data_IF_005930083894
#
_entry.id   IF_005930083894
#
_cell.length_a   1.000
_cell.length_b   1.000
_cell.length_c   1.000
_cell.angle_alpha   90.00
_cell.angle_beta   90.00
_cell.angle_gamma   90.00
#
_symmetry.space_group_name_H-M   'P 1'
#
loop_
_entity.id
_entity.type
_entity.pdbx_description
1 polymer ?
#
# COMPACT_ATOMS: atom_id res chain seq x y z
N UNK A 1 16.19 -27.92 -19.20
CA UNK A 1 14.60 -27.31 -20.32
C UNK A 1 15.28 -25.49 -20.16
N UNK A 2 15.54 -25.11 -21.38
CA UNK A 2 15.77 -23.69 -21.29
C UNK A 2 14.20 -22.70 -20.90
N UNK A 3 14.24 -22.16 -19.34
CA UNK A 3 13.45 -21.67 -18.79
C UNK A 3 12.95 -20.18 -20.11
N UNK A 4 12.15 -19.95 -20.83
CA UNK A 4 11.71 -18.66 -21.60
C UNK A 4 11.89 -17.88 -20.55
N UNK A 5 12.60 -16.65 -20.83
CA UNK A 5 12.81 -15.22 -20.85
C UNK A 5 11.57 -14.72 -20.22
N UNK A 6 10.71 -14.40 -19.55
CA UNK A 6 9.78 -13.55 -19.67
C UNK A 6 10.24 -12.04 -19.54
N UNK A 7 9.82 -11.44 -21.26
CA UNK A 7 10.18 -10.20 -21.14
C UNK A 7 9.09 -8.87 -21.08
N UNK A 8 9.34 -8.19 -20.55
CA UNK A 8 8.02 -6.51 -20.45
C UNK A 8 8.65 -5.69 -20.69
N UNK A 9 7.55 -4.72 -21.53
CA UNK A 9 8.13 -2.84 -21.57
C UNK A 9 8.03 -2.81 -20.06
N UNK A 10 7.03 -3.12 -19.71
CA UNK A 10 6.82 -2.47 -18.13
C UNK A 10 6.83 -3.70 -16.90
N UNK A 11 6.81 -3.71 -15.99
CA UNK A 11 6.87 -4.46 -14.42
C UNK A 11 6.02 -3.25 -13.52
N UNK A 12 4.97 -3.98 -13.64
CA UNK A 12 4.08 -3.75 -12.37
C UNK A 12 4.47 -4.43 -10.81
N UNK A 13 4.82 -3.77 -10.17
CA UNK A 13 4.89 -4.44 -8.16
C UNK A 13 4.07 -4.08 -7.57
N UNK A 14 3.33 -4.80 -6.80
CA UNK A 14 2.95 -4.37 -5.63
C UNK A 14 3.84 -4.23 -4.35
N UNK A 15 3.55 -3.54 -3.90
CA UNK A 15 4.55 -3.14 -2.70
C UNK A 15 4.54 -4.02 -1.51
N UNK A 16 3.76 -3.49 -0.62
CA UNK A 16 3.61 -3.82 0.98
C UNK A 16 2.78 -5.74 0.79
N UNK A 17 3.98 -6.57 2.00
CA UNK A 17 3.83 -7.68 1.87
C UNK A 17 4.34 -8.86 0.30
N UNK A 18 5.14 -8.01 -0.64
CA UNK A 18 5.40 -8.37 -1.87
C UNK A 18 6.49 -8.09 -2.04
N UNK A 19 7.06 -7.07 -2.25
CA UNK A 19 8.46 -6.16 -2.12
C UNK A 19 9.52 -6.40 -0.83
N UNK A 20 8.73 -6.64 -0.03
CA UNK A 20 9.45 -6.96 1.67
C UNK A 20 7.97 -8.42 2.32
N UNK A 21 8.95 -9.16 2.90
CA UNK A 21 7.79 -10.13 3.62
C UNK A 21 7.34 -9.86 4.60
N UNK A 22 5.82 -10.14 5.01
CA UNK A 22 4.90 -10.20 5.75
C UNK A 22 5.79 -10.22 7.31
N UNK A 23 6.76 -11.08 7.54
CA UNK A 23 7.20 -10.53 8.58
C UNK A 23 8.08 -9.46 9.20
N UNK A 24 7.77 -8.50 8.31
CA UNK A 24 8.07 -7.41 9.05
C UNK A 24 7.41 -6.47 9.33
N UNK A 25 6.10 -7.51 9.72
CA UNK A 25 5.00 -6.95 10.57
C UNK A 25 4.34 -5.85 10.28
N UNK A 26 4.80 -4.80 9.61
CA UNK A 26 4.27 -3.15 8.99
C UNK A 26 2.36 -3.49 9.24
N UNK A 27 2.01 -4.83 8.57
CA UNK A 27 0.44 -4.48 8.90
C UNK A 27 -0.19 -4.68 9.87
N UNK A 28 0.53 -5.25 10.86
CA UNK A 28 -0.18 -5.40 12.31
C UNK A 28 0.12 -3.77 12.96
N UNK A 29 1.02 -2.51 12.58
CA UNK A 29 0.96 -1.50 12.78
C UNK A 29 -0.37 -0.70 12.14
N UNK A 30 -0.73 -0.89 10.55
CA UNK A 30 -1.18 -0.59 10.20
C UNK A 30 -2.67 -0.80 10.85
N UNK A 31 -2.91 -1.68 11.10
CA UNK A 31 -3.94 -2.37 11.53
C UNK A 31 -4.50 -1.75 12.61
N UNK A 32 -3.77 -1.55 13.46
CA UNK A 32 -3.67 -1.00 14.89
C UNK A 32 -4.05 0.21 15.27
N UNK A 33 -3.41 1.26 13.81
CA UNK A 33 -3.51 2.61 13.54
C UNK A 33 -5.28 2.86 12.90
N UNK A 34 -5.14 1.81 11.64
CA UNK A 34 -6.60 1.60 11.36
C UNK A 34 -8.31 2.16 12.45
N UNK A 35 -7.90 0.71 13.35
CA UNK A 35 -9.13 0.58 14.07
C UNK A 35 -8.91 2.25 15.39
N UNK A 36 -7.56 2.12 15.74
CA UNK A 36 -7.71 3.43 16.73
C UNK A 36 -8.45 4.95 15.85
N UNK A 37 -8.16 5.26 14.39
CA UNK A 37 -8.86 6.28 13.37
C UNK A 37 -10.28 6.14 13.64
N UNK A 38 -10.67 5.02 13.04
CA UNK A 38 -12.30 4.47 12.93
C UNK A 38 -12.59 4.43 14.19
N UNK A 39 -12.13 3.99 15.29
CA UNK A 39 -12.89 4.31 16.82
C UNK A 39 -12.99 6.15 17.27
N UNK A 40 -11.65 6.44 17.10
CA UNK A 40 -11.80 7.97 17.00
C UNK A 40 -12.93 8.94 16.15
N UNK A 41 -13.08 8.26 15.13
CA UNK A 41 -14.10 8.97 14.00
C UNK A 41 -15.31 9.36 14.04
N UNK A 42 -15.83 7.40 14.65
CA UNK A 42 -17.14 7.15 15.35
C UNK A 42 -17.51 7.48 16.30
N UNK A 43 -16.86 8.13 17.47
CA UNK A 43 -16.54 7.84 18.80
C UNK A 43 -17.18 6.61 19.01
N UNK A 44 -16.84 5.42 18.93
CA UNK A 44 -17.04 3.73 19.20
C UNK A 44 -15.81 3.48 20.00
N UNK A 45 -16.27 1.95 20.36
CA UNK A 45 -15.13 1.64 21.23
C UNK A 45 -13.99 1.04 20.50
N UNK A 46 -12.51 0.35 20.52
CA UNK A 46 -12.08 0.38 19.85
C UNK A 46 -12.57 -1.81 18.89
N UNK A 47 -13.07 -2.25 19.80
CA UNK A 47 -14.11 -3.30 19.44
C UNK A 47 -14.53 -3.18 18.36
N UNK A 48 -15.78 -2.24 18.79
CA UNK A 48 -16.51 -2.38 17.59
C UNK A 48 -16.15 -1.61 15.97
N UNK A 49 -15.20 -0.20 16.66
CA UNK A 49 -14.43 0.13 15.32
C UNK A 49 -14.13 -0.68 14.26
N UNK A 50 -13.50 -2.14 14.88
CA UNK A 50 -12.48 -3.12 14.35
C UNK A 50 -13.80 -3.88 13.47
N UNK A 51 -15.09 -3.95 13.86
CA UNK A 51 -15.95 -4.30 12.85
C UNK A 51 -16.35 -3.46 11.74
N UNK A 52 -16.47 -2.79 11.83
CA UNK A 52 -16.87 -1.48 10.81
C UNK A 52 -15.25 -1.42 9.94
N UNK A 53 -14.30 -1.22 10.48
CA UNK A 53 -13.05 -1.66 9.52
C UNK A 53 -13.31 -2.93 8.75
N UNK A 54 -13.62 -4.07 9.13
CA UNK A 54 -13.45 -5.27 8.38
C UNK A 54 -14.98 -4.90 7.61
N UNK A 55 -15.49 -4.61 7.91
CA UNK A 55 -17.49 -4.31 7.36
C UNK A 55 -17.01 -3.75 5.95
N UNK A 56 -16.33 -2.18 6.14
CA UNK A 56 -15.92 -1.45 5.03
C UNK A 56 -14.81 -2.22 3.97
N UNK A 57 -14.11 -2.97 4.52
CA UNK A 57 -12.86 -3.17 3.48
C UNK A 57 -13.64 -4.71 2.59
N UNK A 58 -14.31 -5.42 3.36
CA UNK A 58 -15.38 -6.23 2.66
C UNK A 58 -16.54 -5.43 1.75
N UNK A 59 -17.00 -4.57 2.08
CA UNK A 59 -18.30 -4.01 1.26
C UNK A 59 -17.93 -2.89 0.32
N UNK A 60 -16.56 -2.19 0.43
CA UNK A 60 -16.20 -1.34 -0.60
C UNK A 60 -14.71 -1.91 -1.15
N UNK A 61 -13.93 -2.58 -0.99
CA UNK A 61 -12.93 -3.50 -0.76
C UNK A 61 -11.37 -2.69 -0.41
N UNK A 62 -11.46 -1.36 0.07
CA UNK A 62 -10.97 -0.71 1.31
C UNK A 62 -11.69 -0.14 2.59
N UNK A 63 -10.73 -0.12 3.55
CA UNK A 63 -11.83 0.84 4.87
C UNK A 63 -11.79 2.37 4.44
N UNK A 64 -10.80 2.70 3.74
CA UNK A 64 -10.67 3.93 3.41
C UNK A 64 -11.71 4.26 2.66
N UNK A 65 -12.12 3.11 1.05
CA UNK A 65 -13.37 3.71 0.55
C UNK A 65 -14.79 3.99 1.27
N UNK A 66 -14.69 2.69 2.30
CA UNK A 66 -15.71 2.74 3.19
C UNK A 66 -15.95 4.33 3.79
N UNK A 67 -15.07 4.35 4.37
CA UNK A 67 -14.79 5.98 5.40
C UNK A 67 -15.22 6.77 3.81
N UNK A 68 -14.94 7.01 2.97
CA UNK A 68 -14.85 8.45 2.35
C UNK A 68 -16.63 8.36 2.31
N UNK A 69 -17.06 7.27 1.58
CA UNK A 69 -18.84 7.25 0.10
C UNK A 69 -19.42 7.29 2.25
N UNK A 70 -19.62 6.95 3.37
CA UNK A 70 -19.76 7.23 4.06
C UNK A 70 -20.21 8.25 4.99
N UNK A 71 -18.80 8.65 5.38
CA UNK A 71 -18.52 9.78 6.67
C UNK A 71 -17.84 11.40 5.39
N UNK A 72 -17.91 10.92 4.07
CA UNK A 72 -16.98 12.22 3.27
C UNK A 72 -15.57 12.83 4.04
N UNK A 73 -15.17 11.63 4.13
CA UNK A 73 -13.48 11.75 4.68
C UNK A 73 -12.79 12.14 3.66
N UNK A 74 -11.50 13.20 4.09
CA UNK A 74 -10.69 13.37 3.08
C UNK A 74 -9.53 11.93 3.20
N UNK A 75 -9.11 11.48 1.77
CA UNK A 75 -8.42 10.14 2.38
C UNK A 75 -7.34 10.68 2.87
N UNK A 76 -6.18 12.08 2.43
CA UNK A 76 -5.33 12.43 3.51
C UNK A 76 -5.36 12.08 4.68
N UNK A 77 -6.18 12.74 5.49
CA UNK A 77 -5.96 12.51 6.59
C UNK A 77 -6.08 10.75 7.23
N UNK A 78 -7.01 10.03 6.68
CA UNK A 78 -6.62 8.87 6.81
C UNK A 78 -5.56 8.10 6.79
N UNK A 79 -4.90 8.34 5.61
CA UNK A 79 -3.27 7.68 4.99
C UNK A 79 -1.98 8.63 5.64
N UNK A 80 -2.40 9.40 6.25
CA UNK A 80 -0.76 10.31 6.73
C UNK A 80 -1.06 9.62 8.60
N UNK A 81 -2.39 9.33 9.39
CA UNK A 81 -2.73 8.96 10.21
C UNK A 81 -2.00 7.29 10.28
N UNK A 82 -2.86 6.39 9.19
CA UNK A 82 -2.51 5.05 9.33
C UNK A 82 -1.09 4.48 9.04
N UNK A 83 -0.39 5.81 7.99
CA UNK A 83 1.04 5.33 7.40
C UNK A 83 1.86 6.21 9.09
N UNK A 84 1.47 6.47 9.68
CA UNK A 84 2.56 7.13 10.73
C UNK A 84 2.82 5.47 11.41
N UNK A 85 4.02 5.15 10.85
CA UNK A 85 4.20 3.67 11.87
C UNK A 85 6.11 3.35 11.73
N UNK A 86 6.29 2.81 12.41
CA UNK A 86 7.77 2.39 12.34
C UNK A 86 7.89 1.80 10.75
N UNK A 87 9.26 1.90 10.17
CA UNK A 87 9.29 1.49 8.80
C UNK A 87 10.77 0.51 8.99
N UNK A 88 11.18 0.60 10.39
CA UNK A 88 12.80 -0.39 10.37
C UNK A 88 12.89 -1.37 10.74
N UNK A 89 11.58 -2.09 10.76
CA UNK A 89 11.76 -3.50 10.79
C UNK A 89 11.85 -4.19 9.33
N UNK A 90 11.59 -3.34 8.12
CA UNK A 90 11.94 -3.74 6.82
C UNK A 90 14.04 -3.51 6.75
N UNK A 91 14.76 -4.42 6.57
CA UNK A 91 15.65 -4.53 6.47
C UNK A 91 15.88 -3.95 4.85
N UNK A 92 17.16 -3.31 4.53
CA UNK A 92 18.38 -3.39 3.38
C UNK A 92 17.84 -4.28 2.50
N UNK A 93 17.59 -5.01 1.28
CA UNK A 93 17.16 -5.54 0.41
C UNK A 93 18.31 -5.73 -1.21
N UNK A 94 20.11 -5.93 -0.44
CA UNK A 94 20.89 -5.85 -1.97
C UNK A 94 20.71 -7.24 -2.93
N UNK A 95 19.97 -8.43 -2.33
CA UNK A 95 19.80 -9.12 -3.60
C UNK A 95 18.76 -8.98 -4.13
N UNK A 96 17.39 -8.59 -4.12
CA UNK A 96 16.35 -7.99 -4.62
C UNK A 96 17.05 -6.28 -5.58
N UNK A 97 17.73 -5.42 -5.08
CA UNK A 97 18.42 -4.59 -5.72
C UNK A 97 19.25 -4.76 -7.15
N UNK A 98 20.07 -5.78 -6.91
CA UNK A 98 20.53 -6.67 -7.93
C UNK A 98 19.79 -7.10 -8.80
N UNK A 99 18.74 -8.06 -8.72
CA UNK A 99 17.49 -9.08 -9.61
C UNK A 99 16.86 -7.55 -9.99
N UNK A 100 16.15 -6.64 -9.48
CA UNK A 100 15.68 -5.00 -10.26
C UNK A 100 16.22 -4.56 -11.76
N UNK A 101 18.02 -4.41 -10.77
CA UNK A 101 19.12 -3.95 -11.55
C UNK A 101 18.93 -5.36 -12.89
N UNK A 102 18.84 -6.22 -12.97
CA UNK A 102 19.31 -7.27 -14.39
C UNK A 102 17.56 -7.40 -15.10
N UNK A 103 16.59 -6.76 -14.27
CA UNK A 103 15.34 -7.08 -14.83
C UNK A 103 15.14 -5.78 -15.64
N UNK A 104 15.23 -6.54 -17.13
CA UNK A 104 15.20 -5.29 -18.52
C UNK A 104 13.69 -4.47 -18.47
N UNK A 105 13.41 -3.63 -18.66
CA UNK A 105 12.19 -2.96 -18.71
C UNK A 105 11.43 -1.73 -18.08
N UNK A 106 10.76 -1.11 -17.91
CA UNK A 106 10.53 -0.04 -16.94
C UNK A 106 9.58 -0.45 -15.88
N UNK A 107 10.13 0.15 -14.67
CA UNK A 107 9.17 -0.49 -13.35
C UNK A 107 8.31 0.64 -12.28
N UNK A 108 7.40 0.22 -12.33
CA UNK A 108 6.55 0.77 -11.37
C UNK A 108 6.11 0.21 -10.45
N UNK A 109 5.50 1.09 -8.91
CA UNK A 109 5.09 0.37 -8.07
C UNK A 109 3.53 1.02 -7.95
N UNK A 110 2.45 -0.23 -7.95
CA UNK A 110 1.09 -0.16 -7.84
C UNK A 110 0.81 -0.39 -6.27
N UNK A 111 -0.01 0.38 -5.50
CA UNK A 111 0.35 0.22 -4.42
C UNK A 111 -1.20 0.81 -3.70
N UNK A 112 -2.08 0.14 -2.87
CA UNK A 112 -3.39 0.35 -2.11
C UNK A 112 -2.66 1.35 -0.95
N UNK A 113 -1.44 1.67 -0.79
CA UNK A 113 -1.08 2.29 0.12
C UNK A 113 -0.97 3.96 0.01
N UNK A 114 -0.42 4.96 0.39
CA UNK A 114 0.10 6.50 -0.21
C UNK A 114 1.98 6.38 -0.52
N UNK A 115 1.83 6.92 -1.58
CA UNK A 115 3.40 7.22 -2.02
C UNK A 115 4.26 7.86 -0.90
N UNK A 116 3.66 8.21 -0.25
CA UNK A 116 4.73 9.04 1.25
C UNK A 116 5.34 7.26 1.48
N UNK A 117 4.28 6.66 2.22
CA UNK A 117 4.17 5.50 2.79
C UNK A 117 5.34 4.77 2.08
N UNK A 118 4.60 4.15 0.46
CA UNK A 118 5.90 3.86 -0.81
C UNK A 118 7.20 3.95 -0.78
N UNK A 119 7.49 5.14 -0.63
CA UNK A 119 8.35 5.95 -0.59
C UNK A 119 9.63 5.38 0.89
N UNK A 120 9.09 5.48 1.69
CA UNK A 120 9.64 4.62 3.02
C UNK A 120 9.99 3.70 2.97
N UNK A 121 9.32 2.83 3.09
CA UNK A 121 9.42 1.63 2.44
C UNK A 121 10.45 1.17 1.55
N UNK A 122 10.45 1.57 0.18
CA UNK A 122 11.47 1.42 -0.86
C UNK A 122 12.74 1.89 -0.65
N UNK A 123 12.75 3.30 0.14
CA UNK A 123 14.37 3.31 0.98
C UNK A 123 15.00 2.57 1.46
N UNK A 124 14.04 2.07 2.58
CA UNK A 124 14.31 1.11 3.92
C UNK A 124 15.03 -0.31 2.75
N UNK A 125 14.24 -0.81 1.98
CA UNK A 125 14.70 -1.66 0.94
C UNK A 125 16.17 -1.27 0.05
N UNK A 126 16.32 0.39 -0.57
CA UNK A 126 17.60 0.25 -0.91
C UNK A 126 17.33 -0.03 -2.46
N UNK A 127 15.97 0.30 -2.54
CA UNK A 127 15.69 0.07 -4.39
C UNK A 127 14.84 1.29 -5.07
N UNK A 128 14.60 2.45 -4.23
CA UNK A 128 13.90 3.38 -5.30
C UNK A 128 14.18 3.83 -5.95
N UNK A 129 15.82 3.70 -6.31
CA UNK A 129 16.24 4.35 -7.90
C UNK A 129 15.80 2.95 -9.04
N UNK A 130 15.22 1.94 -8.78
CA UNK A 130 14.90 1.53 -10.19
C UNK A 130 13.01 1.72 -10.78
N UNK A 131 12.40 2.61 -10.14
CA UNK A 131 11.52 2.69 -10.32
C UNK A 131 10.60 4.11 -10.29
N UNK A 132 10.42 4.55 -11.96
CA UNK A 132 10.17 5.65 -12.32
C UNK A 132 8.72 6.34 -12.04
N UNK A 133 8.12 5.99 -11.19
CA UNK A 133 6.66 5.86 -11.03
C UNK A 133 6.04 5.49 -9.85
N UNK A 134 5.18 6.01 -9.13
CA UNK A 134 4.63 4.99 -7.76
C UNK A 134 3.28 5.35 -8.09
N UNK A 135 1.92 4.70 -8.19
CA UNK A 135 0.57 4.75 -8.55
C UNK A 135 0.10 4.28 -7.30
N UNK A 136 -0.17 5.28 -6.79
CA UNK A 136 -0.70 5.02 -5.28
C UNK A 136 -2.30 4.96 -4.99
N UNK A 137 -3.25 4.67 -3.90
CA UNK A 137 -4.61 4.66 -3.84
C UNK A 137 -5.31 6.27 -3.94
N UNK A 138 -4.24 7.63 -4.26
CA UNK A 138 -4.75 8.73 -4.80
C UNK A 138 -4.83 8.71 -6.45
N UNK A 139 -4.20 8.15 -7.24
CA UNK A 139 -4.59 7.54 -8.42
C UNK A 139 -5.14 7.14 -8.66
N UNK A 140 -5.81 5.62 -8.14
CA UNK A 140 -6.89 5.06 -8.44
C UNK A 140 -8.34 5.74 -7.89
N UNK A 141 -8.22 6.86 -6.73
CA UNK A 141 -9.73 7.36 -6.64
C UNK A 141 -9.71 8.69 -7.34
N UNK A 142 -9.13 9.08 -8.58
CA UNK A 142 -8.56 10.29 -8.82
C UNK A 142 -9.47 9.75 -10.67
N UNK A 143 -9.49 8.68 -10.93
CA UNK A 143 -9.98 7.92 -12.00
C UNK A 143 -11.50 8.21 -11.77
N UNK A 144 -12.12 7.86 -12.86
CA UNK A 144 -13.47 7.75 -13.21
C UNK A 144 -14.27 6.25 -12.70
N UNK A 145 -14.93 6.50 -12.25
CA UNK A 145 -15.58 4.77 -11.69
C UNK A 145 -15.55 3.69 -12.77
N UNK A 146 -15.58 4.00 -13.78
CA UNK A 146 -15.72 2.88 -14.56
C UNK A 146 -14.55 2.63 -15.60
N UNK A 147 -13.48 3.42 -14.44
CA UNK A 147 -11.97 3.23 -15.17
C UNK A 147 -11.21 2.44 -14.41
N UNK A 148 -12.03 2.29 -13.04
CA UNK A 148 -10.92 1.51 -11.84
C UNK A 148 -11.29 0.19 -11.49
N UNK A 149 -12.67 -0.58 -12.45
CA UNK A 149 -12.68 -1.86 -12.68
C UNK A 149 -11.82 -2.61 -13.72
N UNK A 150 -11.27 -2.25 -14.49
CA UNK A 150 -11.09 -2.43 -15.71
C UNK A 150 -8.85 -3.28 -15.43
#
# INVERSE_FOLDING_TARGET
>A
MSRKRVTADVWVFDLDNTLYPRDCDLFAQIDVKMKAFVANLLGIDPADAYKVQKQYFRNYGSTLRGLMDNHSLPPQEFLDFVHDIDVTPVPPNPALDGILHKLDGRKIVFTNGSAAHAKNVMNRLGITHHFEGIFDIHAAYSLPKTDRLA
#
